data_IF_368968176243
#
_entry.id   IF_368968176243
#
_cell.length_a   1.000
_cell.length_b   1.000
_cell.length_c   1.000
_cell.angle_alpha   90.00
_cell.angle_beta   90.00
_cell.angle_gamma   90.00
#
_symmetry.space_group_name_H-M   'P 1'
#
loop_
_entity.id
_entity.type
_entity.pdbx_description
1 polymer ?
#
# COMPACT_ATOMS: atom_id res chain seq x y z
N UNK A 1 25.55 -10.93 12.71
CA UNK A 1 25.66 -11.38 11.47
C UNK A 1 24.70 -11.15 10.64
N UNK A 2 23.27 -11.05 10.61
CA UNK A 2 21.97 -11.37 9.99
C UNK A 2 21.43 -10.06 9.74
N UNK A 3 21.95 -8.93 11.07
CA UNK A 3 21.89 -7.23 10.76
C UNK A 3 23.00 -6.69 9.74
N UNK A 4 23.71 -7.22 9.41
CA UNK A 4 24.93 -6.26 8.41
C UNK A 4 24.29 -7.11 7.01
N UNK A 5 23.70 -8.23 6.72
CA UNK A 5 23.18 -8.77 5.70
C UNK A 5 21.96 -8.28 5.00
N UNK A 6 20.81 -7.86 6.45
CA UNK A 6 19.78 -7.38 6.20
C UNK A 6 20.10 -6.14 5.57
N UNK A 7 21.01 -5.28 6.15
CA UNK A 7 20.94 -3.80 5.78
C UNK A 7 21.75 -3.90 4.45
N UNK A 8 22.31 -4.60 3.87
CA UNK A 8 23.15 -4.80 2.32
C UNK A 8 21.78 -5.39 1.54
N UNK A 9 20.74 -6.35 2.12
CA UNK A 9 19.93 -6.74 1.20
C UNK A 9 18.89 -5.31 1.18
N UNK A 10 18.55 -4.45 2.23
CA UNK A 10 17.18 -3.19 2.20
C UNK A 10 18.48 -2.26 1.17
N UNK A 11 19.81 -2.05 1.26
CA UNK A 11 20.55 -1.40 0.34
C UNK A 11 20.34 -1.76 -1.51
N UNK A 12 20.25 -2.94 -1.45
CA UNK A 12 19.98 -3.63 -3.05
C UNK A 12 19.07 -2.92 -3.39
N UNK A 13 17.93 -3.12 -2.48
CA UNK A 13 16.51 -3.42 -2.68
C UNK A 13 16.07 -1.60 -3.21
N UNK A 14 16.76 -0.35 -2.51
CA UNK A 14 16.84 0.65 -2.98
C UNK A 14 17.77 1.27 -4.27
N UNK A 15 19.20 0.51 -4.42
CA UNK A 15 19.42 0.54 -5.25
C UNK A 15 18.37 0.25 -6.77
N UNK A 16 18.07 -0.90 -7.01
CA UNK A 16 17.08 -1.60 -7.64
C UNK A 16 15.44 -0.31 -7.72
N UNK A 17 15.06 -0.24 -7.06
CA UNK A 17 13.96 1.19 -7.22
C UNK A 17 14.46 2.67 -7.93
N UNK A 18 15.82 2.78 -7.25
CA UNK A 18 16.72 4.03 -7.95
C UNK A 18 16.61 3.70 -9.72
N UNK A 19 17.18 2.52 -9.75
CA UNK A 19 17.46 2.20 -10.87
C UNK A 19 15.68 2.11 -12.08
N UNK A 20 15.17 1.42 -11.39
CA UNK A 20 13.93 1.62 -12.14
C UNK A 20 13.19 2.86 -12.07
N UNK A 21 13.66 3.83 -11.09
CA UNK A 21 12.68 5.60 -11.52
C UNK A 21 14.01 5.82 -12.32
N UNK A 22 15.23 5.78 -12.48
CA UNK A 22 15.77 6.20 -13.78
C UNK A 22 15.16 5.51 -15.14
N UNK A 23 14.97 4.83 -15.35
CA UNK A 23 14.21 3.92 -16.51
C UNK A 23 13.11 4.54 -16.55
N UNK A 24 12.30 4.80 -15.55
CA UNK A 24 10.78 5.54 -15.89
C UNK A 24 11.34 7.07 -16.19
N UNK A 25 12.06 7.35 -16.11
CA UNK A 25 12.50 9.17 -16.05
C UNK A 25 13.46 9.11 -17.42
N UNK A 26 13.88 8.48 -18.20
CA UNK A 26 14.54 8.26 -19.14
C UNK A 26 14.13 8.89 -20.37
N UNK A 27 12.78 8.25 -21.22
CA UNK A 27 11.97 9.06 -21.81
C UNK A 27 11.72 10.38 -22.11
N UNK A 28 11.29 11.06 -20.66
CA UNK A 28 11.68 12.38 -20.76
C UNK A 28 12.86 13.47 -20.53
N UNK A 29 13.94 12.75 -19.78
CA UNK A 29 15.17 13.23 -20.05
C UNK A 29 15.86 12.99 -21.20
N UNK A 30 15.39 12.36 -22.14
CA UNK A 30 15.79 12.24 -23.63
C UNK A 30 14.76 12.73 -24.66
N UNK A 31 13.58 13.40 -24.53
CA UNK A 31 12.85 14.10 -24.76
C UNK A 31 11.77 13.14 -25.76
N UNK A 32 11.77 11.75 -25.37
CA UNK A 32 11.10 10.68 -26.51
C UNK A 32 9.60 11.03 -25.72
N UNK A 33 9.95 10.89 -24.43
CA UNK A 33 8.18 10.68 -24.19
C UNK A 33 7.01 11.81 -25.14
N UNK A 34 5.65 11.28 -25.24
CA UNK A 34 4.73 11.70 -25.83
C UNK A 34 4.29 13.28 -25.29
N UNK A 35 4.55 13.24 -23.91
CA UNK A 35 4.41 14.70 -23.20
C UNK A 35 5.49 15.73 -23.21
N UNK A 36 6.71 15.24 -24.46
CA UNK A 36 7.57 15.94 -24.08
C UNK A 36 7.49 16.99 -25.61
N UNK A 37 7.21 18.36 -25.23
CA UNK A 37 7.21 19.53 -26.41
C UNK A 37 7.85 19.64 -27.13
N UNK A 38 7.74 19.73 -28.57
CA UNK A 38 8.85 19.76 -29.59
C UNK A 38 9.82 18.32 -29.56
N UNK A 39 9.88 17.59 -29.02
CA UNK A 39 10.78 16.16 -28.61
C UNK A 39 12.09 17.06 -27.27
N UNK A 40 11.54 18.13 -26.91
CA UNK A 40 12.67 18.55 -25.97
C UNK A 40 12.91 17.29 -24.71
N UNK A 41 14.18 17.60 -24.33
CA UNK A 41 14.57 17.14 -22.95
C UNK A 41 14.15 17.54 -21.76
N UNK A 42 13.33 17.22 -20.70
CA UNK A 42 12.90 17.42 -19.44
C UNK A 42 14.42 17.57 -18.58
N UNK A 43 14.70 18.99 -18.52
CA UNK A 43 16.10 19.41 -17.87
C UNK A 43 15.88 18.69 -16.57
N UNK A 44 14.62 18.93 -15.63
CA UNK A 44 14.30 18.68 -14.11
C UNK A 44 14.95 16.87 -14.37
N UNK A 45 14.14 16.35 -15.13
CA UNK A 45 14.42 15.03 -15.42
C UNK A 45 15.68 14.19 -15.22
N UNK A 46 16.48 15.14 -16.81
CA UNK A 46 18.20 14.93 -16.63
C UNK A 46 18.83 15.15 -15.24
N UNK A 47 18.63 15.84 -14.27
CA UNK A 47 19.08 16.86 -13.50
C UNK A 47 18.73 15.80 -11.81
N UNK A 48 17.53 14.95 -12.13
CA UNK A 48 16.71 13.93 -10.76
C UNK A 48 17.72 12.58 -11.23
N UNK A 49 17.89 12.38 -12.53
CA UNK A 49 18.59 10.73 -12.73
C UNK A 49 19.86 11.16 -12.51
N UNK A 50 21.07 11.89 -13.14
CA UNK A 50 22.27 12.39 -12.44
C UNK A 50 22.20 12.78 -10.39
N UNK A 51 21.33 13.02 -10.15
CA UNK A 51 21.89 12.96 -8.37
C UNK A 51 21.01 11.67 -7.88
N UNK A 52 20.15 11.02 -8.24
CA UNK A 52 20.16 9.32 -8.65
C UNK A 52 21.45 8.66 -8.80
N UNK A 53 21.73 8.72 -9.80
CA UNK A 53 23.43 7.90 -9.97
C UNK A 53 24.62 8.56 -8.99
N UNK A 54 24.16 9.76 -8.42
CA UNK A 54 25.36 10.03 -7.57
C UNK A 54 24.71 9.02 -5.66
N UNK A 55 23.38 9.29 -5.54
CA UNK A 55 23.13 8.14 -4.47
C UNK A 55 23.49 6.84 -4.66
N UNK A 56 23.03 6.28 -5.61
CA UNK A 56 23.25 4.75 -5.87
C UNK A 56 24.49 4.79 -5.86
N UNK A 57 26.21 5.43 -6.73
CA UNK A 57 27.16 5.14 -6.30
C UNK A 57 28.14 5.49 -4.73
N UNK A 58 26.65 5.83 -3.61
CA UNK A 58 27.02 5.77 -2.57
C UNK A 58 27.04 5.07 -1.79
N UNK A 59 25.52 4.32 -2.23
CA UNK A 59 24.51 3.32 -1.75
C UNK A 59 25.65 2.19 -1.77
N UNK A 60 26.35 1.52 -3.47
CA UNK A 60 27.33 1.03 -3.55
C UNK A 60 28.17 0.96 -2.68
N UNK A 61 29.21 1.99 -2.93
CA UNK A 61 30.26 2.23 -1.44
C UNK A 61 29.96 1.68 -0.32
N UNK A 62 28.71 1.74 0.57
CA UNK A 62 28.25 1.73 1.92
C UNK A 62 28.14 0.18 1.53
N UNK A 63 27.70 -0.68 0.56
CA UNK A 63 27.89 -1.80 0.56
C UNK A 63 29.02 -2.59 0.36
N UNK A 64 29.80 -2.04 -0.20
CA UNK A 64 31.18 -2.40 -0.58
C UNK A 64 32.06 -2.55 1.15
N UNK A 65 31.70 -1.45 1.74
CA UNK A 65 31.91 -1.56 3.25
C UNK A 65 31.56 -2.65 4.24
N UNK A 66 30.23 -2.59 3.60
CA UNK A 66 29.47 -3.76 4.67
C UNK A 66 29.80 -5.57 4.43
N UNK A 67 30.62 -5.55 3.40
CA UNK A 67 31.04 -6.64 2.44
C UNK A 67 32.35 -6.70 3.37
N UNK A 68 33.50 -6.23 3.30
CA UNK A 68 34.70 -5.80 3.98
C UNK A 68 34.25 -6.48 5.67
N UNK A 69 33.27 -5.83 6.09
CA UNK A 69 32.86 -5.77 7.40
C UNK A 69 32.60 -7.21 7.83
N UNK A 70 31.53 -7.47 7.24
CA UNK A 70 31.45 -9.12 7.17
C UNK A 70 31.91 -10.31 7.27
N UNK A 71 33.19 -9.81 6.03
CA UNK A 71 34.27 -10.78 5.74
C UNK A 71 35.51 -10.64 7.02
N UNK A 72 35.81 -9.20 7.81
CA UNK A 72 36.70 -9.14 8.86
C UNK A 72 35.77 -10.12 9.88
N UNK A 73 34.77 -10.11 9.87
CA UNK A 73 33.83 -10.83 11.30
C UNK A 73 34.08 -12.76 10.72
N UNK A 74 34.29 -12.97 9.77
CA UNK A 74 34.84 -14.30 9.48
C UNK A 74 33.34 -14.74 8.80
N UNK A 75 32.57 -13.85 8.43
CA UNK A 75 31.06 -14.08 7.42
C UNK A 75 31.54 -14.45 6.03
N UNK A 76 30.22 -15.02 5.69
CA UNK A 76 30.54 -14.88 4.07
C UNK A 76 29.49 -14.42 3.25
N UNK A 77 30.20 -13.59 2.52
CA UNK A 77 29.21 -12.77 1.63
C UNK A 77 28.86 -13.36 0.15
N UNK A 78 27.45 -13.75 -0.24
CA UNK A 78 26.53 -13.79 -1.28
C UNK A 78 26.39 -15.14 -1.00
N UNK A 79 25.73 -15.48 0.14
CA UNK A 79 24.78 -16.59 0.39
C UNK A 79 23.41 -16.57 0.11
N UNK A 80 22.86 -15.31 0.11
CA UNK A 80 21.79 -14.97 -0.84
C UNK A 80 21.79 -14.56 -2.04
N UNK A 81 22.60 -14.17 -2.69
CA UNK A 81 23.27 -13.94 -4.39
C UNK A 81 22.59 -15.38 -5.04
N UNK A 82 22.77 -16.72 -4.43
CA UNK A 82 23.24 -18.16 -5.44
C UNK A 82 21.63 -18.44 -5.23
N UNK A 83 21.39 -18.36 -4.11
CA UNK A 83 19.55 -18.31 -4.07
C UNK A 83 18.49 -17.85 -5.02
N UNK A 84 18.93 -16.75 -5.52
CA UNK A 84 17.87 -15.62 -6.67
C UNK A 84 18.46 -16.01 -7.97
N UNK A 85 19.67 -16.74 -8.39
CA UNK A 85 19.89 -17.14 -9.72
C UNK A 85 19.13 -18.51 -10.00
N UNK A 86 19.20 -19.71 -9.09
CA UNK A 86 18.65 -20.68 -9.39
C UNK A 86 17.36 -21.02 -9.53
N UNK A 87 16.77 -19.85 -9.01
CA UNK A 87 14.99 -19.99 -9.51
C UNK A 87 15.19 -19.71 -10.87
N UNK A 88 16.10 -18.88 -12.10
CA UNK A 88 15.91 -18.50 -12.82
C UNK A 88 16.30 -19.18 -14.30
N UNK A 89 17.08 -19.86 -13.95
CA UNK A 89 17.30 -20.94 -14.71
C UNK A 89 16.46 -22.37 -15.09
N UNK A 90 15.19 -22.51 -14.93
CA UNK A 90 14.43 -23.67 -15.12
C UNK A 90 13.17 -23.22 -15.58
N UNK A 91 12.95 -21.99 -16.19
CA UNK A 91 11.72 -21.41 -16.58
C UNK A 91 12.19 -21.30 -18.19
N UNK A 92 12.51 -21.68 -18.92
CA UNK A 92 12.31 -21.52 -20.22
C UNK A 92 12.73 -22.65 -20.96
N UNK A 93 11.12 -23.79 -20.98
CA UNK A 93 10.74 -24.98 -21.23
C UNK A 93 9.42 -25.23 -21.18
N UNK A 94 8.32 -24.58 -21.46
CA UNK A 94 7.11 -25.48 -21.62
C UNK A 94 6.27 -25.89 -20.69
N UNK A 95 5.58 -25.93 -19.65
CA UNK A 95 4.15 -26.76 -19.00
C UNK A 95 3.45 -25.86 -18.68
N UNK A 96 1.94 -26.64 -19.21
CA UNK A 96 0.65 -25.99 -19.13
C UNK A 96 0.46 -25.25 -17.01
N UNK A 97 -0.14 -24.73 -17.31
CA UNK A 97 -0.35 -24.25 -15.54
C UNK A 97 -1.34 -25.28 -15.28
N UNK A 98 -0.75 -26.05 -14.81
CA UNK A 98 -1.33 -27.31 -13.75
C UNK A 98 -1.60 -26.36 -12.42
N UNK A 99 -2.94 -26.05 -12.22
CA UNK A 99 -3.12 -25.47 -10.82
C UNK A 99 -2.90 -27.10 -9.41
N UNK A 100 -2.22 -26.65 -9.15
CA UNK A 100 -1.35 -27.87 -7.72
C UNK A 100 -1.97 -26.89 -6.54
N UNK A 101 -3.13 -27.07 -6.50
CA UNK A 101 -4.27 -27.36 -5.13
C UNK A 101 -3.87 -28.96 -4.54
N UNK A 102 -2.67 -28.82 -4.03
CA UNK A 102 -2.27 -29.98 -2.85
C UNK A 102 -2.72 -29.83 -1.70
N UNK A 103 -3.84 -30.16 -1.05
CA UNK A 103 -3.96 -30.09 0.48
C UNK A 103 -3.40 -30.88 1.20
N UNK A 104 -2.44 -30.49 2.06
CA UNK A 104 -2.82 -31.73 3.63
C UNK A 104 -3.75 -30.67 4.73
N UNK A 105 -4.35 -31.69 5.27
CA UNK A 105 -5.70 -31.15 6.10
C UNK A 105 -5.37 -30.38 7.64
N UNK A 106 -6.42 -29.39 7.37
CA UNK A 106 -6.41 -28.61 8.89
C UNK A 106 -5.72 -27.70 9.42
N UNK A 107 -5.97 -26.43 8.64
CA UNK A 107 -6.30 -25.46 9.94
C UNK A 107 -6.79 -24.00 8.85
N UNK A 108 -8.51 -23.94 9.51
CA UNK A 108 -8.58 -22.92 9.65
C UNK A 108 -8.31 -21.49 7.81
N UNK A 109 -9.77 -22.08 6.83
CA UNK A 109 -9.54 -21.22 6.13
C UNK A 109 -8.85 -19.74 6.21
N UNK A 110 -8.39 -18.79 6.18
CA UNK A 110 -8.14 -17.94 5.94
C UNK A 110 -8.60 -17.12 5.02
N UNK A 111 -10.07 -16.91 5.36
CA UNK A 111 -10.66 -16.22 4.26
C UNK A 111 -10.15 -14.71 3.99
N UNK A 112 -9.78 -14.92 2.43
CA UNK A 112 -8.94 -13.80 2.17
C UNK A 112 -10.64 -12.39 2.34
N UNK A 113 -10.03 -11.27 3.36
CA UNK A 113 -10.53 -10.14 3.90
C UNK A 113 -10.89 -9.22 2.58
N UNK A 114 -10.04 -9.00 1.52
CA UNK A 114 -10.49 -8.50 0.81
C UNK A 114 -11.61 -8.90 -0.32
N UNK A 115 -12.10 -10.09 -0.37
CA UNK A 115 -13.07 -10.93 -0.53
C UNK A 115 -14.42 -11.28 0.15
N UNK A 116 -14.65 -11.88 1.34
CA UNK A 116 -15.15 -12.19 2.09
C UNK A 116 -16.04 -10.90 2.74
N UNK A 117 -15.59 -9.98 2.09
CA UNK A 117 -16.81 -8.62 2.80
C UNK A 117 -16.07 -8.09 4.20
N UNK A 118 -15.23 -8.71 4.75
CA UNK A 118 -14.31 -8.20 6.25
C UNK A 118 -14.22 -6.28 6.04
N UNK A 119 -13.32 -6.07 4.51
CA UNK A 119 -13.26 -5.33 4.66
C UNK A 119 -14.19 -4.12 3.88
N UNK A 120 -14.86 -3.40 3.86
CA UNK A 120 -15.39 -2.43 3.05
C UNK A 120 -14.44 -1.30 2.89
N UNK A 121 -14.65 -1.16 2.04
CA UNK A 121 -13.46 0.51 1.10
C UNK A 121 -14.70 1.56 1.28
N UNK A 122 -14.66 3.06 1.51
CA UNK A 122 -15.48 4.18 1.23
C UNK A 122 -14.95 5.25 0.94
N UNK A 123 -14.99 6.28 0.41
CA UNK A 123 -14.85 7.79 -0.14
C UNK A 123 -15.09 8.68 0.75
N UNK A 124 -14.51 9.90 1.15
CA UNK A 124 -14.80 11.09 1.93
C UNK A 124 -15.35 11.41 1.33
N UNK A 125 -15.76 12.11 0.98
CA UNK A 125 -16.68 13.52 0.52
C UNK A 125 -17.36 14.54 1.28
N UNK A 126 -16.47 15.50 1.74
CA UNK A 126 -17.11 16.70 2.09
C UNK A 126 -17.57 16.08 3.45
N UNK A 127 -16.81 15.57 4.14
CA UNK A 127 -16.45 15.38 5.55
C UNK A 127 -17.75 13.62 5.76
N UNK A 128 -18.19 13.45 5.35
CA UNK A 128 -19.08 12.83 5.09
C UNK A 128 -18.40 11.07 4.75
N UNK A 129 -18.49 10.29 5.20
CA UNK A 129 -18.21 8.51 4.64
C UNK A 129 -18.89 8.21 3.62
N UNK A 130 -18.95 8.06 2.37
CA UNK A 130 -19.95 7.17 1.55
C UNK A 130 -18.76 5.74 1.06
N UNK A 131 -19.63 4.81 1.91
CA UNK A 131 -19.19 3.44 1.47
C UNK A 131 -19.73 2.86 0.33
N UNK A 132 -18.60 2.29 -0.70
CA UNK A 132 -19.05 1.41 -2.18
C UNK A 132 -19.53 0.21 -1.42
N UNK A 133 -20.42 -0.13 -2.03
CA UNK A 133 -21.62 -1.29 -2.44
C UNK A 133 -20.49 -2.57 -2.55
N UNK A 134 -20.62 -2.93 -1.25
CA UNK A 134 -19.95 -4.97 -1.27
C UNK A 134 -20.71 -5.19 -2.26
N UNK A 135 -19.39 -6.34 -3.19
CA UNK A 135 -20.00 -6.84 -3.80
C UNK A 135 -20.58 -8.59 -3.29
N UNK A 136 -21.56 -8.35 -2.86
CA UNK A 136 -22.55 -10.09 -2.45
C UNK A 136 -22.64 -10.44 -3.35
N UNK A 137 -22.01 -11.86 -3.28
CA UNK A 137 -21.59 -12.51 -4.31
C UNK A 137 -23.16 -13.37 -4.44
N UNK A 138 -23.78 -12.82 -5.83
CA UNK A 138 -24.89 -13.02 -6.30
C UNK A 138 -25.05 -14.61 -6.10
N UNK A 139 -26.30 -14.81 -5.09
CA UNK A 139 -27.27 -15.99 -5.10
C UNK A 139 -27.63 -16.44 -6.63
N UNK A 140 -27.11 -17.09 -7.23
CA UNK A 140 -27.81 -17.52 -8.37
C UNK A 140 -28.91 -17.78 -8.93
N UNK A 141 -29.75 -17.07 -8.89
CA UNK A 141 -31.31 -17.02 -9.47
C UNK A 141 -31.42 -16.96 -10.69
N UNK A 142 -31.08 -18.33 -11.10
CA UNK A 142 -31.87 -18.79 -12.58
C UNK A 142 -33.09 -18.68 -12.92
N UNK A 143 -33.62 -17.29 -13.56
CA UNK A 143 -34.48 -17.58 -14.13
C UNK A 143 -34.94 -16.31 -15.73
N UNK A 144 -34.50 -17.04 -16.56
CA UNK A 144 -34.31 -16.45 -18.71
C UNK A 144 -34.87 -14.87 -18.56
N UNK A 145 -34.60 -14.13 -19.19
CA UNK A 145 -35.14 -13.70 -20.40
C UNK A 145 -34.75 -11.91 -20.26
N UNK A 146 -33.91 -11.77 -21.65
CA UNK A 146 -34.28 -10.43 -22.45
C UNK A 146 -33.20 -9.19 -21.86
N UNK A 147 -32.09 -9.18 -22.51
CA UNK A 147 -31.79 -7.73 -23.46
C UNK A 147 -32.81 -6.72 -23.66
N UNK A 148 -31.81 -5.86 -22.82
CA UNK A 148 -32.09 -4.48 -23.81
C UNK A 148 -31.57 -2.83 -22.67
N UNK A 149 -30.19 -2.92 -23.62
CA UNK A 149 -29.91 -1.31 -23.86
C UNK A 149 -30.55 -0.70 -23.45
N UNK A 150 -29.67 0.50 -22.35
CA UNK A 150 -30.03 2.08 -22.58
C UNK A 150 -31.05 2.85 -22.43
N UNK A 151 -31.20 3.61 -21.25
CA UNK A 151 -32.10 5.10 -21.27
C UNK A 151 -32.23 5.79 -20.16
N UNK A 152 -31.62 6.55 -20.25
CA UNK A 152 -31.59 8.06 -19.20
C UNK A 152 -33.25 8.06 -19.43
N UNK A 153 -33.73 8.49 -18.46
CA UNK A 153 -34.89 9.57 -18.18
C UNK A 153 -34.41 10.88 -17.03
N UNK A 154 -34.40 11.72 -17.77
CA UNK A 154 -33.99 13.20 -16.72
C UNK A 154 -35.72 13.38 -16.96
N UNK A 155 -36.15 13.80 -15.34
CA UNK A 155 -37.43 14.35 -15.03
C UNK A 155 -37.29 14.93 -13.93
N UNK A 156 -37.60 16.11 -13.88
CA UNK A 156 -36.98 17.35 -12.99
C UNK A 156 -38.60 17.38 -11.96
N UNK A 157 -38.13 17.61 -10.90
CA UNK A 157 -39.15 18.70 -9.94
C UNK A 157 -39.83 17.68 -9.20
N UNK A 158 -40.52 17.61 -7.86
CA UNK A 158 -40.65 18.72 -6.86
C UNK A 158 -40.24 18.50 -5.44
N UNK A 159 -40.15 18.91 -4.19
CA UNK A 159 -39.96 18.52 -2.99
C UNK A 159 -41.11 18.64 -2.52
N UNK A 160 -41.38 17.83 -1.46
CA UNK A 160 -41.89 18.11 -0.50
C UNK A 160 -41.47 16.81 1.07
N UNK A 161 -41.34 17.60 1.80
CA UNK A 161 -40.65 17.29 3.35
C UNK A 161 -42.15 16.44 3.80
N UNK A 162 -41.72 14.90 3.94
CA UNK A 162 -42.26 14.16 4.65
C UNK A 162 -42.05 13.15 5.89
N UNK A 163 -42.04 13.90 7.34
CA UNK A 163 -41.43 13.14 8.42
C UNK A 163 -42.36 12.38 9.08
N UNK A 164 -41.83 10.61 9.16
CA UNK A 164 -42.48 10.04 10.05
C UNK A 164 -41.90 8.90 10.04
N UNK A 165 -40.96 7.75 9.95
CA UNK A 165 -40.32 7.41 11.46
C UNK A 165 -40.71 5.82 11.63
N UNK A 166 -39.35 5.30 11.69
CA UNK A 166 -39.61 3.98 12.84
C UNK A 166 -37.80 4.37 13.17
N UNK A 167 -37.43 4.34 14.48
CA UNK A 167 -36.68 4.22 14.92
C UNK A 167 -36.15 2.73 15.34
N UNK A 168 -35.35 2.68 14.76
CA UNK A 168 -34.24 1.33 14.69
C UNK A 168 -32.82 1.71 15.32
N UNK A 169 -33.38 1.33 16.90
CA UNK A 169 -31.95 2.07 17.62
C UNK A 169 -30.84 1.22 17.49
N UNK A 170 -30.09 1.47 16.69
CA UNK A 170 -28.41 1.39 16.35
C UNK A 170 -27.73 2.71 16.81
N UNK A 171 -26.95 2.28 18.59
CA UNK A 171 -26.41 3.22 19.59
C UNK A 171 -25.17 3.14 18.20
N UNK A 172 -25.34 4.38 17.68
CA UNK A 172 -24.04 4.99 17.23
C UNK A 172 -24.77 6.71 17.43
N UNK A 173 -23.95 7.12 18.67
CA UNK A 173 -24.46 8.52 18.97
C UNK A 173 -23.35 9.46 18.46
N UNK A 174 -23.64 9.86 17.61
CA UNK A 174 -23.08 11.62 17.40
C UNK A 174 -22.41 11.97 18.68
N UNK A 175 -20.94 11.82 18.63
CA UNK A 175 -20.45 12.68 19.86
C UNK A 175 -20.42 13.99 18.86
N UNK A 176 -21.18 15.14 19.57
CA UNK A 176 -21.18 16.70 19.08
C UNK A 176 -19.22 16.54 19.66
N UNK A 177 -19.14 17.40 18.23
CA UNK A 177 -17.19 17.50 18.07
C UNK A 177 -16.85 18.13 19.98
N UNK A 178 -17.91 18.99 20.69
CA UNK A 178 -17.89 19.49 22.11
C UNK A 178 -17.03 18.73 23.09
N UNK A 179 -18.01 17.21 23.10
CA UNK A 179 -17.99 16.18 23.50
C UNK A 179 -16.81 15.74 23.56
N UNK A 180 -15.98 15.28 22.21
CA UNK A 180 -15.25 14.90 21.93
C UNK A 180 -13.61 15.40 22.04
N UNK A 181 -13.74 16.88 22.53
CA UNK A 181 -12.50 17.60 22.81
C UNK A 181 -12.71 17.73 24.11
N UNK A 182 -14.06 17.34 24.66
CA UNK A 182 -13.84 17.65 26.24
C UNK A 182 -13.05 15.95 26.79
N UNK A 183 -13.48 14.94 26.40
CA UNK A 183 -13.05 13.82 26.35
C UNK A 183 -11.52 13.67 26.37
N UNK A 184 -10.74 14.33 25.20
CA UNK A 184 -9.48 14.67 24.95
C UNK A 184 -9.05 15.31 25.88
N UNK A 185 -9.29 16.57 26.63
CA UNK A 185 -9.02 17.45 27.38
C UNK A 185 -8.63 16.46 28.82
N UNK A 186 -9.62 15.46 29.18
CA UNK A 186 -9.82 14.76 30.34
C UNK A 186 -9.05 13.78 30.16
N UNK A 187 -8.54 13.31 29.33
CA UNK A 187 -7.32 12.14 29.36
C UNK A 187 -6.18 12.81 29.36
N UNK A 188 -5.74 13.98 28.74
CA UNK A 188 -4.57 14.42 28.71
C UNK A 188 -4.72 14.85 30.14
N UNK A 189 -5.39 15.67 30.90
CA UNK A 189 -5.23 15.74 32.28
C UNK A 189 -5.39 14.63 33.48
N UNK A 190 -5.80 13.60 32.76
CA UNK A 190 -5.15 12.07 33.61
C UNK A 190 -3.47 11.98 33.59
N UNK A 191 -2.93 12.14 32.24
CA UNK A 191 -1.74 11.65 32.08
C UNK A 191 -0.87 12.48 32.79
N UNK A 192 -1.18 13.68 32.77
CA UNK A 192 -0.59 15.38 33.42
C UNK A 192 -0.40 15.46 34.48
N UNK A 193 -1.11 14.37 35.43
CA UNK A 193 -1.89 14.47 36.96
C UNK A 193 -0.51 13.63 37.62
N UNK A 194 0.53 12.80 36.84
CA UNK A 194 1.21 11.58 37.53
C UNK A 194 2.53 12.25 37.72
N UNK A 195 3.35 13.38 37.33
CA UNK A 195 4.71 13.87 37.32
C UNK A 195 4.74 14.97 38.65
N UNK A 196 4.08 15.14 39.43
CA UNK A 196 4.37 16.50 40.46
C UNK A 196 4.06 16.41 42.22
N UNK A 197 4.40 14.86 42.48
CA UNK A 197 5.41 14.77 43.79
C UNK A 197 6.06 13.69 43.65
N UNK A 198 7.72 13.56 42.94
CA UNK A 198 8.90 12.65 43.79
C UNK A 198 10.16 14.00 43.76
N UNK A 199 9.82 14.57 44.75
CA UNK A 199 11.03 15.32 44.74
C UNK A 199 12.32 14.72 45.28
N UNK A 200 13.50 15.81 44.63
CA UNK A 200 14.99 15.52 44.48
C UNK A 200 15.54 15.25 46.07
N UNK A 201 15.85 14.10 46.91
CA UNK A 201 16.42 13.79 47.90
C UNK A 201 17.67 13.31 47.88
N UNK A 202 18.89 14.16 47.35
CA UNK A 202 20.57 13.72 47.46
C UNK A 202 20.91 14.65 48.63
#
# INVERSE_FOLDING_TARGET
MSTLHLKAAELRNSIAHLDYSNEQLKPFAEGRAPECVDGKADEDCVDAIRENEVVITRMETRISLLRTEIESRGGVWGEYEAGAEAERETEVAASTPTANGAAPASEESRSNPWADGTFTTGRIVGGDVVMDPTPTASSASTTDGESRVNGVPSATVNGESRTNGTATTSTGGSLDDETLRRAMELRMREDAGADEEEGLHL
#
